data_IF_943583117363
#
_entry.id   IF_943583117363
#
_cell.length_a   1.000
_cell.length_b   1.000
_cell.length_c   1.000
_cell.angle_alpha   90.00
_cell.angle_beta   90.00
_cell.angle_gamma   90.00
#
_symmetry.space_group_name_H-M   'P 1'
#
loop_
_entity.id
_entity.type
_entity.pdbx_description
1 polymer ?
#
# COMPACT_ATOMS: atom_id res chain seq x y z
N UNK A 1 -31.05 58.99 8.53
CA UNK A 1 -30.15 58.51 7.93
C UNK A 1 -28.64 58.26 8.82
N UNK A 2 -28.51 58.45 10.16
CA UNK A 2 -27.59 57.39 10.90
C UNK A 2 -27.31 56.07 10.81
N UNK A 3 -28.91 55.54 11.13
CA UNK A 3 -29.64 54.37 11.55
C UNK A 3 -29.30 53.60 10.09
N UNK A 4 -29.44 53.56 9.05
CA UNK A 4 -29.25 53.29 7.57
C UNK A 4 -28.21 53.05 7.18
N UNK A 5 -27.14 53.84 7.63
CA UNK A 5 -25.58 53.43 7.08
C UNK A 5 -24.41 52.64 8.16
N UNK A 6 -25.14 52.88 9.59
CA UNK A 6 -24.95 51.95 10.45
C UNK A 6 -25.36 50.28 10.23
N UNK A 7 -26.52 49.90 9.68
CA UNK A 7 -27.54 48.70 9.03
C UNK A 7 -26.06 48.67 8.09
N UNK A 8 -25.71 49.93 7.20
CA UNK A 8 -25.11 48.82 5.76
C UNK A 8 -23.51 48.98 6.22
N UNK A 9 -23.24 49.39 7.26
CA UNK A 9 -21.43 48.90 7.49
C UNK A 9 -21.42 47.85 8.39
N UNK A 10 -22.59 47.33 8.99
CA UNK A 10 -22.70 46.41 9.96
C UNK A 10 -22.70 44.59 9.03
N UNK A 11 -23.59 44.82 7.75
CA UNK A 11 -23.53 43.86 7.27
C UNK A 11 -22.62 43.76 6.25
N UNK A 12 -21.69 45.03 6.06
CA UNK A 12 -20.51 44.40 5.00
C UNK A 12 -19.74 44.15 6.24
N UNK A 13 -18.96 44.15 7.51
CA UNK A 13 -18.11 43.80 8.17
C UNK A 13 -18.55 41.97 8.12
N UNK A 14 -20.01 41.95 8.52
CA UNK A 14 -20.54 40.17 8.42
C UNK A 14 -20.05 39.47 7.64
N UNK A 15 -20.07 40.16 6.03
CA UNK A 15 -19.88 39.63 5.36
C UNK A 15 -18.36 39.52 4.98
N UNK A 16 -17.43 40.33 5.09
CA UNK A 16 -15.96 40.12 5.57
C UNK A 16 -15.47 39.23 6.41
N UNK A 17 -16.34 39.03 7.71
CA UNK A 17 -15.99 38.01 8.67
C UNK A 17 -16.39 36.87 8.02
N UNK A 18 -17.39 36.36 7.67
CA UNK A 18 -17.85 35.29 6.70
C UNK A 18 -16.55 35.10 5.70
N UNK A 19 -16.10 35.63 4.60
CA UNK A 19 -15.37 35.53 3.72
C UNK A 19 -14.02 35.23 4.28
N UNK A 20 -13.54 35.86 5.13
CA UNK A 20 -11.96 35.64 5.92
C UNK A 20 -12.42 34.11 6.40
N UNK A 21 -13.15 33.76 7.36
CA UNK A 21 -13.67 32.35 7.59
C UNK A 21 -13.72 31.18 7.04
N UNK A 22 -14.29 31.55 5.58
CA UNK A 22 -14.09 30.31 4.72
C UNK A 22 -12.50 30.45 3.84
N UNK A 23 -11.58 31.75 3.80
CA UNK A 23 -10.98 31.22 3.55
C UNK A 23 -9.77 30.59 4.31
N UNK A 24 -10.05 30.47 5.97
CA UNK A 24 -9.27 30.42 6.99
C UNK A 24 -9.18 28.98 6.50
N UNK A 25 -10.83 28.20 6.62
CA UNK A 25 -11.37 27.18 6.78
C UNK A 25 -10.97 26.39 5.43
N UNK A 26 -10.93 26.58 4.26
CA UNK A 26 -10.30 25.88 2.80
C UNK A 26 -8.81 25.97 3.18
N UNK A 27 -7.68 27.22 3.39
CA UNK A 27 -6.60 26.48 3.44
C UNK A 27 -6.41 25.78 4.78
N UNK A 28 -6.83 25.85 5.25
CA UNK A 28 -6.88 24.47 6.85
C UNK A 28 -7.27 23.20 6.14
N UNK A 29 -8.41 23.09 5.24
CA UNK A 29 -8.31 21.70 4.26
C UNK A 29 -7.62 21.34 3.83
N UNK A 30 -7.13 22.33 2.82
CA UNK A 30 -5.92 22.41 2.18
C UNK A 30 -4.57 22.01 2.60
N UNK A 31 -4.44 22.33 4.05
CA UNK A 31 -3.22 21.89 4.34
C UNK A 31 -3.57 20.45 5.21
N UNK A 32 -4.67 20.31 5.61
CA UNK A 32 -4.82 19.43 6.04
C UNK A 32 -4.80 17.63 5.05
N UNK A 33 -5.44 18.43 4.01
CA UNK A 33 -5.07 17.09 2.80
C UNK A 33 -3.91 17.35 2.19
N UNK A 34 -2.87 18.17 1.93
CA UNK A 34 -1.52 18.46 1.61
C UNK A 34 -0.43 17.14 2.90
N UNK A 35 -1.06 17.32 4.24
CA UNK A 35 -0.58 16.68 5.20
C UNK A 35 -0.02 15.42 5.37
N UNK A 36 -1.71 14.99 4.94
CA UNK A 36 -2.35 13.36 5.15
C UNK A 36 -1.65 13.00 3.37
N UNK A 37 -1.69 13.57 2.53
CA UNK A 37 -0.87 12.84 1.66
C UNK A 37 0.53 12.94 1.57
N UNK A 38 0.96 13.76 2.28
CA UNK A 38 2.77 13.63 2.76
C UNK A 38 2.72 12.56 3.90
N UNK A 39 1.93 12.46 4.61
CA UNK A 39 2.23 10.84 5.11
C UNK A 39 1.75 9.53 4.57
N UNK A 40 1.22 9.86 3.07
CA UNK A 40 0.92 8.93 2.34
C UNK A 40 2.14 8.48 1.68
N UNK A 41 2.90 9.32 1.51
CA UNK A 41 3.98 9.31 0.91
C UNK A 41 4.88 7.60 1.48
N UNK A 42 4.75 6.57 1.43
CA UNK A 42 5.82 5.45 1.41
C UNK A 42 7.15 5.85 0.97
N UNK A 43 8.18 5.51 2.03
CA UNK A 43 9.84 5.44 1.89
C UNK A 43 10.13 5.10 0.44
N UNK A 44 10.65 6.05 0.05
CA UNK A 44 11.16 5.80 -2.14
C UNK A 44 12.05 5.15 -2.53
N UNK A 45 12.89 4.16 -1.16
CA UNK A 45 14.10 3.24 -1.33
C UNK A 45 12.96 2.26 -0.67
N UNK A 46 12.79 1.58 -1.66
CA UNK A 46 11.91 0.18 -1.47
C UNK A 46 13.74 -0.87 -1.65
N UNK A 47 15.26 -0.32 -2.45
CA UNK A 47 15.79 -1.26 -2.47
C UNK A 47 16.93 -1.12 -1.39
N UNK A 48 16.08 -0.08 -0.38
CA UNK A 48 17.38 -0.26 1.22
C UNK A 48 16.79 -0.96 1.86
N UNK A 49 15.96 -1.82 1.74
CA UNK A 49 15.10 -2.10 3.06
C UNK A 49 15.66 -3.83 3.58
N UNK A 50 15.94 -3.58 4.62
CA UNK A 50 15.96 -5.13 4.74
C UNK A 50 14.24 -5.87 4.58
N UNK A 51 15.06 -7.30 4.77
CA UNK A 51 13.94 -8.47 5.05
C UNK A 51 12.87 -8.09 5.30
N UNK A 52 12.54 -7.96 6.61
CA UNK A 52 11.82 -8.20 7.83
C UNK A 52 10.96 -6.82 7.69
N UNK A 53 11.61 -5.44 7.47
CA UNK A 53 11.07 -4.45 6.97
C UNK A 53 10.17 -4.25 5.60
N UNK A 54 10.64 -5.04 4.73
CA UNK A 54 10.28 -5.08 3.40
C UNK A 54 8.57 -5.89 4.05
N UNK A 55 8.66 -7.17 4.63
CA UNK A 55 7.29 -7.77 4.67
C UNK A 55 6.41 -6.76 5.17
N UNK A 56 6.81 -6.17 6.72
CA UNK A 56 6.13 -5.56 7.23
C UNK A 56 5.40 -4.28 5.91
N UNK A 57 6.60 -3.84 5.35
CA UNK A 57 5.74 -2.59 4.65
C UNK A 57 5.00 -3.71 3.80
N UNK A 58 5.27 -4.52 3.22
CA UNK A 58 4.14 -4.97 1.80
C UNK A 58 2.59 -5.86 2.62
N UNK A 59 2.73 -5.88 3.85
CA UNK A 59 1.42 -6.26 4.69
C UNK A 59 0.77 -4.91 4.95
N UNK A 60 1.49 -3.76 5.05
CA UNK A 60 0.89 -2.54 5.37
C UNK A 60 0.10 -2.07 4.03
N UNK A 61 1.10 -2.46 3.02
CA UNK A 61 0.45 -1.67 1.98
C UNK A 61 -0.85 -2.90 1.08
N UNK A 62 -0.68 -4.01 1.47
CA UNK A 62 -1.62 -4.89 1.01
C UNK A 62 -3.35 -4.48 2.03
N UNK A 63 -3.16 -4.29 3.30
CA UNK A 63 -3.97 -3.66 3.95
C UNK A 63 -4.85 -2.29 3.51
N UNK A 64 -3.81 -1.63 3.18
CA UNK A 64 -4.65 -0.12 2.12
C UNK A 64 -5.07 -0.63 0.88
N UNK A 65 -4.89 -1.98 0.63
CA UNK A 65 -5.70 -2.38 -1.17
C UNK A 65 -6.40 -3.13 -0.71
N UNK A 66 -6.87 -3.13 0.33
CA UNK A 66 -8.16 -3.85 0.88
C UNK A 66 -8.32 -5.40 1.30
N UNK A 67 -7.09 -5.58 1.32
CA UNK A 67 -6.88 -6.82 1.66
C UNK A 67 -7.55 -7.02 3.33
N UNK A 68 -7.98 -8.11 3.87
CA UNK A 68 -8.13 -8.29 5.44
C UNK A 68 -7.36 -9.73 5.55
N UNK A 69 -7.43 -9.86 7.33
CA UNK A 69 -6.89 -10.80 7.87
C UNK A 69 -5.75 -10.77 7.43
N UNK A 70 -4.75 -9.60 7.12
CA UNK A 70 -3.08 -9.59 6.64
C UNK A 70 -2.26 -9.46 8.24
N UNK A 71 -1.92 -11.12 7.92
CA UNK A 71 -1.04 -11.40 9.33
C UNK A 71 0.40 -11.42 8.69
N UNK A 72 1.70 -11.02 9.18
CA UNK A 72 2.98 -11.01 9.12
C UNK A 72 3.67 -12.54 9.65
N UNK A 73 4.17 -13.69 9.18
CA UNK A 73 4.50 -15.22 9.61
C UNK A 73 5.35 -15.16 10.70
N UNK A 74 5.86 -15.90 11.75
CA UNK A 74 6.45 -16.05 12.06
C UNK A 74 8.30 -16.23 11.06
N UNK A 75 9.38 -15.57 11.41
CA UNK A 75 10.10 -15.80 10.27
C UNK A 75 11.06 -17.13 10.39
N UNK A 76 10.18 -18.27 11.47
CA UNK A 76 11.28 -19.20 11.30
C UNK A 76 10.14 -20.15 11.58
N UNK A 77 9.84 -21.21 10.00
CA UNK A 77 9.47 -22.19 10.33
C UNK A 77 7.94 -21.66 9.47
N UNK A 78 8.21 -20.81 8.41
CA UNK A 78 7.09 -20.02 8.04
C UNK A 78 7.04 -20.59 6.82
N UNK A 79 7.75 -21.94 6.39
CA UNK A 79 7.87 -22.26 4.86
C UNK A 79 7.99 -21.73 3.85
N UNK A 80 8.04 -20.52 3.74
CA UNK A 80 8.86 -19.59 3.16
C UNK A 80 7.49 -19.26 2.56
N UNK A 81 7.01 -18.47 3.64
CA UNK A 81 5.44 -17.37 3.36
C UNK A 81 5.50 -16.43 4.40
N UNK A 82 5.45 -14.94 4.32
CA UNK A 82 5.74 -13.96 5.21
C UNK A 82 4.48 -13.30 5.23
N UNK A 83 3.68 -13.42 4.31
CA UNK A 83 2.27 -13.06 4.72
C UNK A 83 1.42 -13.77 4.60
N UNK A 84 0.13 -13.77 5.06
CA UNK A 84 -1.20 -14.72 4.97
C UNK A 84 -2.13 -13.34 5.02
N UNK A 85 -3.24 -13.81 3.76
CA UNK A 85 -4.18 -12.76 4.04
C UNK A 85 -5.06 -13.43 2.65
N UNK A 86 -6.49 -11.88 3.42
CA UNK A 86 -7.73 -12.39 2.50
C UNK A 86 -8.30 -11.39 1.78
N UNK A 87 -8.78 -11.40 0.40
CA UNK A 87 -9.21 -10.45 -0.26
C UNK A 87 -10.40 -11.06 -1.47
N UNK A 88 -11.81 -10.37 -1.11
CA UNK A 88 -13.17 -11.00 -1.70
C UNK A 88 -13.79 -12.34 -1.52
N UNK A 89 -13.01 -12.41 -0.46
CA UNK A 89 -13.34 -14.42 -0.66
C UNK A 89 -12.34 -14.75 -0.55
N UNK A 90 -11.53 -14.56 -1.49
CA UNK A 90 -9.93 -15.22 -1.86
C UNK A 90 -8.81 -15.46 -0.74
N UNK A 91 -8.61 -16.38 -0.36
CA UNK A 91 -7.44 -16.90 0.51
C UNK A 91 -5.78 -16.78 -0.41
N UNK A 92 -4.64 -15.86 0.15
CA UNK A 92 -3.12 -15.52 0.07
C UNK A 92 -2.31 -16.23 0.41
N UNK A 93 -1.41 -16.69 0.51
CA UNK A 93 -0.18 -17.06 1.00
C UNK A 93 1.27 -16.47 -0.19
N UNK A 94 1.70 -15.76 0.54
CA UNK A 94 2.61 -14.75 -0.47
C UNK A 94 3.92 -14.50 0.48
N UNK A 95 4.64 -14.55 -0.44
CA UNK A 95 6.40 -14.80 -0.29
C UNK A 95 6.74 -13.34 -0.42
N UNK A 96 7.43 -12.54 0.24
CA UNK A 96 8.23 -11.13 -0.30
C UNK A 96 9.85 -11.49 -0.11
N UNK A 97 10.31 -10.78 -1.26
CA UNK A 97 11.74 -10.86 -2.00
C UNK A 97 11.87 -9.46 -2.13
N UNK A 98 12.91 -8.91 -0.99
CA UNK A 98 13.55 -7.63 -1.16
C UNK A 98 15.06 -7.90 -1.72
N UNK A 99 15.25 -7.76 -3.08
CA UNK A 99 16.65 -8.22 -3.47
C UNK A 99 17.25 -7.13 -4.60
N UNK A 100 18.96 -6.62 -4.49
CA UNK A 100 18.90 -6.16 -5.41
C UNK A 100 19.29 -7.11 -6.98
N UNK A 101 18.67 -8.06 -7.06
CA UNK A 101 18.76 -8.59 -8.07
C UNK A 101 18.04 -9.44 -8.41
N UNK A 102 17.43 -9.58 -10.36
CA UNK A 102 16.31 -10.76 -10.52
C UNK A 102 15.45 -11.63 -9.64
N UNK A 103 14.66 -12.04 -9.13
CA UNK A 103 13.98 -12.63 -8.28
C UNK A 103 13.89 -13.95 -9.32
N UNK A 104 14.29 -15.25 -8.77
CA UNK A 104 14.86 -16.66 -9.85
C UNK A 104 13.71 -17.93 -9.27
N UNK A 105 13.71 -18.69 -9.61
CA UNK A 105 12.79 -19.87 -9.64
C UNK A 105 12.15 -20.29 -8.00
N UNK A 106 13.38 -20.33 -7.09
CA UNK A 106 13.44 -20.48 -5.62
C UNK A 106 12.51 -20.11 -5.26
N UNK A 107 11.89 -19.02 -5.41
CA UNK A 107 10.75 -18.26 -4.95
C UNK A 107 9.57 -18.44 -4.91
N UNK A 108 9.69 -18.62 -6.57
CA UNK A 108 8.26 -19.35 -7.14
C UNK A 108 7.90 -20.65 -6.02
N UNK A 109 8.89 -21.68 -6.25
CA UNK A 109 8.70 -22.90 -5.11
C UNK A 109 8.53 -22.90 -4.05
N UNK A 110 9.21 -22.18 -3.02
CA UNK A 110 8.79 -21.45 -1.94
C UNK A 110 7.14 -21.16 -2.03
N UNK A 111 6.81 -20.39 -2.85
CA UNK A 111 5.48 -19.89 -2.78
C UNK A 111 4.49 -21.03 -3.06
N UNK A 112 5.14 -21.80 -3.82
CA UNK A 112 4.18 -23.21 -3.99
C UNK A 112 3.65 -24.06 -2.97
N UNK A 113 4.80 -24.53 -2.54
CA UNK A 113 5.02 -25.43 -0.98
C UNK A 113 3.92 -24.59 0.19
N UNK A 114 4.70 -23.26 0.33
CA UNK A 114 3.46 -22.83 0.88
C UNK A 114 2.46 -22.39 0.88
N UNK A 115 1.96 -22.01 0.04
CA UNK A 115 0.06 -22.23 -0.30
C UNK A 115 -0.14 -23.45 0.15
N UNK A 116 0.14 -24.34 -0.36
CA UNK A 116 -0.37 -25.70 0.19
C UNK A 116 -0.26 -26.38 1.19
N UNK A 117 0.52 -25.98 2.05
CA UNK A 117 1.19 -25.90 3.37
C UNK A 117 0.17 -25.22 4.56
N UNK A 118 0.06 -24.02 3.87
CA UNK A 118 -1.28 -23.36 4.60
C UNK A 118 -2.72 -23.04 4.35
N UNK A 119 -3.17 -24.17 3.62
CA UNK A 119 -4.18 -24.54 3.26
C UNK A 119 -4.66 -22.91 1.92
N UNK A 120 -4.09 -21.98 1.09
CA UNK A 120 -4.12 -20.92 0.42
C UNK A 120 -4.81 -21.26 -0.79
N UNK A 121 -5.88 -20.51 -0.75
CA UNK A 121 -6.23 -20.35 -2.84
C UNK A 121 -5.11 -20.12 -3.64
N UNK A 122 -4.19 -19.06 -3.32
CA UNK A 122 -3.63 -18.42 -3.74
C UNK A 122 -2.35 -18.29 -3.42
N UNK A 123 -1.39 -18.64 -3.99
CA UNK A 123 0.03 -18.12 -3.87
C UNK A 123 0.39 -17.11 -4.44
N UNK A 124 1.24 -16.35 -4.21
CA UNK A 124 2.13 -15.07 -4.98
C UNK A 124 3.56 -15.04 -4.16
N UNK A 125 4.16 -14.42 -4.96
CA UNK A 125 5.23 -13.19 -4.59
C UNK A 125 5.56 -12.14 -5.00
N UNK A 126 5.77 -11.67 -4.11
CA UNK A 126 5.92 -10.12 -3.96
C UNK A 126 7.60 -9.75 -4.01
N UNK A 127 7.92 -8.52 -4.87
CA UNK A 127 9.27 -8.48 -4.69
C UNK A 127 9.61 -6.72 -5.00
N UNK A 128 10.59 -6.06 -4.60
CA UNK A 128 10.98 -5.10 -5.30
C UNK A 128 12.23 -4.67 -6.49
N UNK A 129 11.84 -6.02 -7.04
CA UNK A 129 12.58 -6.75 -8.01
C UNK A 129 11.60 -6.92 -9.39
N UNK A 130 11.96 -7.19 -10.41
CA UNK A 130 11.66 -8.17 -11.28
C UNK A 130 12.13 -9.53 -10.95
N UNK A 131 11.23 -10.27 -11.91
CA UNK A 131 11.45 -11.85 -11.92
C UNK A 131 12.48 -12.16 -13.44
N UNK A 132 13.34 -13.31 -13.45
CA UNK A 132 13.75 -14.13 -14.25
C UNK A 132 12.87 -14.42 -14.83
N UNK A 133 12.74 -15.00 -16.19
CA UNK A 133 12.83 -16.00 -17.43
C UNK A 133 12.10 -17.24 -16.74
N UNK A 134 13.28 -17.62 -16.50
CA UNK A 134 12.68 -19.12 -15.52
C UNK A 134 11.88 -19.52 -14.68
N UNK A 135 11.77 -18.19 -13.77
CA UNK A 135 10.86 -17.79 -12.72
C UNK A 135 9.57 -17.56 -12.82
N UNK A 136 8.90 -16.53 -14.31
CA UNK A 136 8.14 -16.28 -14.60
C UNK A 136 7.33 -17.77 -15.45
N UNK A 137 8.31 -18.60 -16.44
CA UNK A 137 7.95 -19.90 -16.53
C UNK A 137 7.46 -20.78 -15.40
N UNK A 138 8.03 -20.58 -14.76
CA UNK A 138 7.62 -21.98 -13.54
C UNK A 138 6.45 -21.38 -12.24
N UNK A 139 6.29 -19.79 -12.57
CA UNK A 139 4.96 -19.02 -12.12
C UNK A 139 3.56 -19.58 -12.60
N UNK A 140 3.79 -19.41 -14.31
CA UNK A 140 2.89 -20.17 -14.88
C UNK A 140 1.90 -21.30 -14.79
N UNK A 141 3.09 -21.88 -14.27
CA UNK A 141 3.20 -24.32 -14.29
C UNK A 141 2.20 -24.02 -12.98
N UNK A 142 3.37 -23.20 -12.02
CA UNK A 142 2.89 -23.36 -10.92
C UNK A 142 1.13 -22.65 -10.28
N UNK A 143 1.12 -21.65 -10.89
CA UNK A 143 -0.63 -20.89 -10.75
C UNK A 143 0.12 -19.94 -9.59
N UNK A 144 1.77 -19.31 -9.28
CA UNK A 144 1.93 -18.44 -8.39
C UNK A 144 2.02 -17.02 -9.52
N UNK A 145 1.30 -16.45 -8.56
CA UNK A 145 0.88 -15.33 -8.95
C UNK A 145 2.49 -14.19 -8.84
N UNK A 146 2.85 -13.09 -9.77
CA UNK A 146 4.11 -12.34 -9.49
C UNK A 146 3.63 -11.44 -9.64
N UNK A 147 3.77 -10.32 -8.12
CA UNK A 147 3.99 -9.27 -8.01
C UNK A 147 5.14 -8.43 -8.10
N UNK A 148 5.19 -7.96 -9.07
CA UNK A 148 7.09 -6.93 -9.46
C UNK A 148 7.43 -5.81 -8.73
N UNK A 149 8.28 -5.37 -9.06
CA UNK A 149 8.31 -4.13 -9.50
C UNK A 149 7.34 -3.16 -9.73
N UNK A 150 7.05 -3.28 -10.71
CA UNK A 150 5.59 -2.35 -11.53
C UNK A 150 4.65 -2.37 -10.99
N UNK A 151 4.23 -3.98 -10.51
CA UNK A 151 3.08 -4.20 -9.72
C UNK A 151 3.05 -3.52 -8.57
N UNK A 152 4.12 -3.32 -7.76
CA UNK A 152 4.58 -2.88 -6.25
C UNK A 152 4.36 -1.17 -6.23
N UNK A 153 4.82 -0.80 -7.04
CA UNK A 153 4.40 0.82 -7.52
C UNK A 153 3.36 1.28 -8.29
N UNK A 154 2.47 0.54 -9.08
CA UNK A 154 1.45 0.47 -9.08
C UNK A 154 0.35 0.81 -7.60
N UNK A 155 0.60 -0.50 -7.38
CA UNK A 155 -0.19 -0.71 -5.75
C UNK A 155 0.66 0.63 -4.80
N UNK A 156 1.03 1.49 -4.93
CA UNK A 156 1.78 2.81 -4.32
C UNK A 156 0.85 4.09 -4.93
N UNK A 157 0.66 3.81 -6.41
CA UNK A 157 -0.12 5.67 -6.71
C UNK A 157 -1.80 4.72 -7.21
N UNK A 158 -2.10 3.64 -6.85
CA UNK A 158 -3.35 4.59 -6.65
C UNK A 158 -3.64 4.58 -5.05
N UNK A 159 -5.02 5.72 -5.52
CA UNK A 159 -5.44 5.72 -4.31
C UNK A 159 -7.26 5.64 -4.47
#
# INVERSE_FOLDING_TARGET
MSEFVNLYLTDNKFILIIGVLVLVLTGLAVGIFFLVRARRKMPSNLDLMEGHDFEYFCAQLLKRRGFQDVEVTKGSGDYGIDILAEKDGITYAIQCKCYATPVGVKAIQEAYAGRDYYDRMVGAVLTNQYFTTPAVEAAKKLKILLWDRGYLESMLEEN
#
